data_IF_571129147305
#
_entry.id   IF_571129147305
#
_cell.length_a   1.000
_cell.length_b   1.000
_cell.length_c   1.000
_cell.angle_alpha   90.00
_cell.angle_beta   90.00
_cell.angle_gamma   90.00
#
_symmetry.space_group_name_H-M   'P 1'
#
loop_
_entity.id
_entity.type
_entity.pdbx_description
1 polymer ?
#
# COMPACT_ATOMS: atom_id res chain seq x y z
N UNK A 1 21.25 -4.52 -5.48
CA UNK A 1 21.47 -4.39 -3.66
C UNK A 1 22.53 -3.22 -3.55
N UNK A 2 23.80 -3.82 -4.09
CA UNK A 2 25.30 -3.80 -3.99
C UNK A 2 25.69 -1.63 -4.29
N UNK A 3 24.99 -1.92 -5.75
CA UNK A 3 25.00 -0.37 -6.69
C UNK A 3 23.82 0.44 -5.71
N UNK A 4 22.71 0.55 -5.44
CA UNK A 4 22.51 1.34 -4.16
C UNK A 4 23.22 1.54 -2.61
N UNK A 5 23.54 0.75 -2.81
CA UNK A 5 24.33 0.71 -1.30
C UNK A 5 25.61 2.00 -1.19
N UNK A 6 26.42 1.60 -2.65
CA UNK A 6 27.46 2.36 -3.13
C UNK A 6 27.08 3.69 -3.29
N UNK A 7 25.93 4.00 -3.85
CA UNK A 7 25.71 5.08 -3.82
C UNK A 7 24.91 6.18 -2.50
N UNK A 8 24.75 5.56 -1.92
CA UNK A 8 24.38 6.28 -0.38
C UNK A 8 22.73 6.38 -0.67
N UNK A 9 22.06 6.70 -1.27
CA UNK A 9 20.24 7.64 -1.81
C UNK A 9 19.48 6.54 -1.39
N UNK A 10 19.35 5.63 -1.49
CA UNK A 10 18.36 4.40 -1.32
C UNK A 10 18.62 3.93 0.28
N UNK A 11 17.67 4.52 1.32
CA UNK A 11 17.19 4.20 2.89
C UNK A 11 17.62 2.51 3.08
N UNK A 12 16.69 1.69 1.85
CA UNK A 12 16.74 0.18 2.51
C UNK A 12 16.43 -0.17 0.75
N UNK A 13 18.26 -0.82 0.24
CA UNK A 13 18.37 -1.20 -1.17
C UNK A 13 17.81 -2.54 -1.55
N UNK A 14 16.75 -3.08 -0.52
CA UNK A 14 16.26 -4.75 -0.79
C UNK A 14 14.89 -4.61 -1.72
N UNK A 15 14.78 -5.77 -2.36
CA UNK A 15 13.95 -5.69 -3.00
C UNK A 15 12.66 -6.23 -2.54
N UNK A 16 10.97 -5.82 -3.04
CA UNK A 16 9.99 -6.41 -2.60
C UNK A 16 9.47 -7.33 -3.63
N UNK A 17 8.17 -7.97 -2.88
CA UNK A 17 7.25 -8.69 -3.93
C UNK A 17 7.11 -8.51 -4.86
N UNK A 18 6.85 -7.15 -5.25
CA UNK A 18 6.24 -6.77 -6.65
C UNK A 18 8.08 -6.63 -7.80
N UNK A 19 8.63 -6.80 -7.60
CA UNK A 19 10.18 -7.52 -8.21
C UNK A 19 10.42 -8.72 -8.52
N UNK A 20 9.32 -9.73 -8.35
CA UNK A 20 9.62 -11.03 -8.69
C UNK A 20 8.19 -11.75 -9.14
N UNK A 21 6.70 -10.92 -8.37
CA UNK A 21 5.56 -11.39 -8.80
C UNK A 21 5.40 -12.25 -10.11
N UNK A 22 5.54 -10.49 -11.02
CA UNK A 22 5.30 -10.80 -12.13
C UNK A 22 6.19 -11.78 -13.28
N UNK A 23 7.10 -11.84 -12.97
CA UNK A 23 7.89 -12.80 -13.54
C UNK A 23 7.50 -14.35 -14.04
N UNK A 24 7.07 -14.89 -12.74
CA UNK A 24 6.47 -16.05 -12.53
C UNK A 24 5.49 -15.99 -13.09
N UNK A 25 4.13 -15.43 -13.22
CA UNK A 25 2.85 -14.92 -13.86
C UNK A 25 3.09 -15.30 -15.22
N UNK A 26 4.28 -14.24 -15.95
CA UNK A 26 4.58 -14.59 -17.33
C UNK A 26 5.22 -15.95 -17.77
N UNK A 27 5.90 -16.21 -16.79
CA UNK A 27 6.22 -18.03 -17.09
C UNK A 27 5.69 -18.72 -17.05
N UNK A 28 4.30 -18.87 -16.59
CA UNK A 28 2.93 -19.51 -16.66
C UNK A 28 2.14 -19.39 -17.43
N UNK A 29 2.58 -18.22 -18.07
CA UNK A 29 1.43 -18.08 -19.49
C UNK A 29 0.23 -16.94 -19.00
N UNK A 30 0.76 -16.00 -17.63
CA UNK A 30 -0.41 -14.79 -17.64
C UNK A 30 0.63 -13.89 -18.18
N UNK A 31 0.06 -13.63 -19.19
CA UNK A 31 0.65 -12.55 -19.81
C UNK A 31 0.32 -10.83 -19.99
N UNK A 32 -1.06 -10.97 -19.78
CA UNK A 32 -2.27 -9.63 -19.65
C UNK A 32 -1.33 -9.04 -18.37
N UNK A 33 -0.48 -8.07 -18.95
CA UNK A 33 -0.06 -7.12 -17.12
C UNK A 33 -1.69 -5.96 -16.04
N UNK A 34 -2.65 -6.08 -17.27
CA UNK A 34 -3.89 -5.15 -16.96
C UNK A 34 -4.42 -6.24 -16.29
N UNK A 35 -4.37 -7.54 -16.36
CA UNK A 35 -4.87 -8.46 -15.07
C UNK A 35 -4.42 -8.86 -13.70
N UNK A 36 -3.16 -8.33 -13.67
CA UNK A 36 -1.77 -8.97 -12.59
C UNK A 36 -2.77 -8.21 -11.75
N UNK A 37 -3.51 -6.86 -11.26
CA UNK A 37 -4.24 -6.27 -10.22
C UNK A 37 -5.30 -6.78 -9.70
N UNK A 38 -6.39 -7.88 -10.94
CA UNK A 38 -6.52 -8.56 -10.30
C UNK A 38 -6.26 -9.68 -9.22
N UNK A 39 -5.94 -10.49 -9.69
CA UNK A 39 -5.11 -11.62 -8.51
C UNK A 39 -4.51 -10.86 -7.39
N UNK A 40 -3.93 -9.55 -7.55
CA UNK A 40 -3.84 -8.84 -6.18
C UNK A 40 -4.92 -8.54 -5.75
N UNK A 41 -5.99 -8.21 -6.09
CA UNK A 41 -7.12 -8.13 -5.30
C UNK A 41 -7.78 -9.65 -4.40
N UNK A 42 -7.78 -10.79 -5.57
CA UNK A 42 -8.08 -11.72 -4.70
C UNK A 42 -7.15 -12.14 -3.55
N UNK A 43 -5.58 -11.79 -3.26
CA UNK A 43 -4.52 -12.45 -2.72
C UNK A 43 -5.43 -11.41 -1.26
N UNK A 44 -5.81 -10.13 -1.60
CA UNK A 44 -5.96 -8.39 -0.28
C UNK A 44 -6.97 -9.18 0.45
N UNK A 45 -8.04 -9.63 -0.12
CA UNK A 45 -9.14 -9.89 0.03
C UNK A 45 -9.08 -11.34 1.11
N UNK A 46 -8.41 -11.97 1.04
CA UNK A 46 -8.43 -12.94 2.56
C UNK A 46 -8.10 -12.16 3.75
N UNK A 47 -7.43 -11.05 3.67
CA UNK A 47 -6.86 -10.21 4.80
C UNK A 47 -7.48 -9.43 5.46
N UNK A 48 -8.12 -8.39 3.90
CA UNK A 48 -8.89 -7.35 4.72
C UNK A 48 -10.59 -8.01 5.18
N UNK A 49 -11.07 -8.78 4.64
CA UNK A 49 -12.22 -10.34 4.61
C UNK A 49 -12.36 -10.42 6.20
N UNK A 50 -11.15 -10.78 6.51
CA UNK A 50 -11.04 -11.38 8.02
C UNK A 50 -10.86 -10.00 9.21
N UNK A 51 -10.27 -9.22 9.08
CA UNK A 51 -10.33 -7.81 9.43
C UNK A 51 -11.68 -7.50 9.77
N UNK A 52 -12.36 -6.81 8.65
CA UNK A 52 -13.91 -6.60 8.84
C UNK A 52 -14.67 -7.62 9.36
N UNK A 53 -14.58 -8.31 9.72
CA UNK A 53 -15.26 -9.99 10.17
C UNK A 53 -15.28 -9.45 11.70
N UNK A 54 -14.09 -9.27 12.21
CA UNK A 54 -13.56 -8.77 13.48
C UNK A 54 -14.11 -7.48 13.47
N UNK A 55 -14.08 -6.57 13.06
CA UNK A 55 -14.37 -5.30 13.23
C UNK A 55 -15.45 -4.65 13.24
N UNK A 56 -16.51 -5.60 13.15
CA UNK A 56 -18.16 -5.72 13.22
C UNK A 56 -18.31 -6.30 14.02
N UNK A 57 -17.64 -7.64 14.56
CA UNK A 57 -17.65 -8.74 16.38
C UNK A 57 -17.19 -7.62 17.09
N UNK A 58 -16.10 -6.67 16.87
CA UNK A 58 -15.83 -5.87 18.06
C UNK A 58 -16.51 -4.69 18.27
N UNK A 59 -17.27 -3.87 17.29
CA UNK A 59 -18.08 -3.05 17.25
C UNK A 59 -17.59 -1.72 17.17
N UNK A 60 -16.56 -1.72 16.47
CA UNK A 60 -15.89 -0.47 16.11
C UNK A 60 -16.99 0.73 15.31
N UNK A 61 -16.51 1.76 15.56
CA UNK A 61 -17.55 2.76 14.66
C UNK A 61 -17.15 3.63 13.72
N UNK A 62 -17.94 3.64 12.79
CA UNK A 62 -17.58 5.08 11.80
C UNK A 62 -15.91 5.71 12.06
N UNK A 63 -14.97 5.64 11.13
CA UNK A 63 -13.98 6.19 10.24
C UNK A 63 -14.09 7.28 10.56
N UNK A 64 -13.81 8.74 11.45
CA UNK A 64 -14.46 10.06 10.32
C UNK A 64 -13.22 11.06 11.09
N UNK A 65 -12.31 11.28 9.79
CA UNK A 65 -11.26 11.96 9.98
C UNK A 65 -11.62 13.35 9.90
N UNK A 66 -10.83 14.32 10.38
CA UNK A 66 -11.43 15.85 10.81
C UNK A 66 -10.28 16.08 9.30
N UNK A 67 -11.15 16.83 7.84
CA UNK A 67 -10.46 17.67 7.31
C UNK A 67 -9.80 18.91 7.43
N UNK A 68 -8.77 19.70 6.91
CA UNK A 68 -8.04 20.98 7.25
C UNK A 68 -7.92 21.61 5.79
N UNK A 69 -8.11 22.75 5.86
CA UNK A 69 -7.34 22.97 4.52
C UNK A 69 -5.77 24.07 4.82
N UNK A 70 -5.02 24.37 4.35
CA UNK A 70 -3.41 25.25 4.36
C UNK A 70 -4.09 26.16 4.94
N UNK A 71 -5.16 27.28 5.01
CA UNK A 71 -5.52 28.61 5.86
C UNK A 71 -5.58 28.19 6.93
N UNK A 72 -6.61 27.07 7.40
CA UNK A 72 -6.81 26.51 9.01
C UNK A 72 -5.24 26.56 9.40
N UNK A 73 -4.24 25.19 8.74
CA UNK A 73 -3.38 25.15 9.14
C UNK A 73 -2.40 26.07 9.76
N UNK A 74 -2.48 27.41 8.84
CA UNK A 74 -1.47 27.95 8.93
C UNK A 74 -1.91 29.66 10.43
N UNK A 75 -3.12 29.65 10.41
CA UNK A 75 -3.65 30.24 11.80
C UNK A 75 -3.59 28.88 12.95
N UNK A 76 -3.85 27.93 12.68
CA UNK A 76 -3.03 27.22 13.92
C UNK A 76 -1.94 27.29 14.48
N UNK A 77 -0.83 26.84 13.34
CA UNK A 77 0.67 27.69 13.41
C UNK A 77 0.72 29.18 13.67
N UNK A 78 0.22 29.88 14.00
CA UNK A 78 0.10 31.60 13.65
C UNK A 78 1.25 32.07 12.56
N UNK A 79 1.22 31.44 12.18
CA UNK A 79 1.39 31.90 10.33
C UNK A 79 0.34 32.80 10.01
N UNK A 80 1.12 34.30 9.77
CA UNK A 80 0.16 35.39 9.06
C UNK A 80 -0.28 35.25 7.42
#
# INVERSE_FOLDING_TARGET
PDVLMEHGKAKNPWPNVDAQSGVIQWYYGVEEYAFYTVLFGIGRAIGTLANITWDRALGYPIERPKSLTTAMLEDAAGIK
#
